data_IF_169931314184
#
_entry.id   IF_169931314184
#
_cell.length_a   1.000
_cell.length_b   1.000
_cell.length_c   1.000
_cell.angle_alpha   90.00
_cell.angle_beta   90.00
_cell.angle_gamma   90.00
#
_symmetry.space_group_name_H-M   'P 1'
#
loop_
_entity.id
_entity.type
_entity.pdbx_description
1 polymer ?
#
# COMPACT_ATOMS: atom_id res chain seq x y z
N UNK A 1 -6.41 -0.50 26.62
CA UNK A 1 -5.72 0.53 25.95
C UNK A 1 -6.39 1.15 24.61
N UNK A 2 -6.37 2.64 24.45
CA UNK A 2 -7.18 3.29 23.96
C UNK A 2 -6.20 3.22 21.94
N UNK A 3 -6.61 2.39 20.72
CA UNK A 3 -5.99 1.98 19.68
C UNK A 3 -6.53 4.07 19.27
N UNK A 4 -5.38 4.52 19.02
CA UNK A 4 -4.90 6.05 18.19
C UNK A 4 -4.09 6.06 16.97
N UNK A 5 -4.22 7.98 16.82
CA UNK A 5 -2.94 7.77 15.92
C UNK A 5 -1.60 7.97 16.83
N UNK A 6 -1.58 7.85 17.95
CA UNK A 6 -0.12 7.84 18.81
C UNK A 6 0.20 6.51 18.67
N UNK A 7 -0.75 5.34 19.11
CA UNK A 7 0.12 3.84 18.43
C UNK A 7 -0.24 3.41 17.54
N UNK A 8 -0.50 4.10 16.73
CA UNK A 8 -0.86 3.80 15.50
C UNK A 8 0.19 2.72 14.13
N UNK A 9 1.64 3.10 15.12
CA UNK A 9 2.95 2.34 14.41
C UNK A 9 3.15 1.20 14.82
N UNK A 10 2.75 0.87 16.38
CA UNK A 10 3.14 -0.16 16.88
C UNK A 10 1.61 -0.99 16.78
N UNK A 11 0.06 -0.53 16.41
CA UNK A 11 -0.69 -1.53 16.36
C UNK A 11 -0.54 -1.67 14.86
N UNK A 12 0.16 -1.33 13.78
CA UNK A 12 0.31 -1.80 12.53
C UNK A 12 1.35 -2.95 12.51
N UNK A 13 2.21 -3.03 13.43
CA UNK A 13 3.48 -4.15 13.49
C UNK A 13 2.41 -5.20 14.07
N UNK A 14 1.23 -4.99 14.34
CA UNK A 14 0.82 -6.22 14.82
C UNK A 14 -0.24 -7.34 13.89
N UNK A 15 0.14 -6.59 12.52
CA UNK A 15 -0.16 -7.29 10.94
C UNK A 15 0.21 -8.34 10.50
N UNK A 16 -0.60 -8.66 10.20
CA UNK A 16 -0.03 -10.08 9.27
C UNK A 16 0.33 -9.61 8.32
N UNK A 17 2.14 -10.65 7.58
CA UNK A 17 3.08 -9.91 7.02
C UNK A 17 2.61 -11.21 5.61
N UNK A 18 2.37 -10.95 4.23
CA UNK A 18 2.52 -11.66 3.41
C UNK A 18 3.89 -12.05 3.20
N UNK A 19 4.31 -13.78 2.83
CA UNK A 19 5.61 -14.25 2.66
C UNK A 19 6.53 -13.52 1.86
N UNK A 20 5.44 -13.19 1.04
CA UNK A 20 6.56 -12.71 -0.42
C UNK A 20 6.00 -11.07 -0.48
N UNK A 21 7.63 -10.71 -0.90
CA UNK A 21 7.95 -8.96 -1.36
C UNK A 21 7.71 -9.47 -2.61
N UNK A 22 7.69 -7.62 -2.86
CA UNK A 22 8.03 -6.94 -4.61
C UNK A 22 9.27 -6.83 -4.10
N UNK A 23 10.27 -7.27 -5.19
CA UNK A 23 11.66 -7.00 -5.12
C UNK A 23 11.94 -6.45 -6.28
N UNK A 24 11.34 -6.43 -7.75
CA UNK A 24 11.46 -5.78 -8.59
C UNK A 24 10.01 -5.82 -9.84
N UNK A 25 10.23 -4.73 -10.41
CA UNK A 25 9.60 -4.11 -11.56
C UNK A 25 8.53 -5.47 -12.29
N UNK A 26 8.30 -6.40 -12.36
CA UNK A 26 8.20 -7.14 -13.13
C UNK A 26 6.67 -8.30 -12.94
N UNK A 27 5.89 -8.37 -13.94
CA UNK A 27 4.55 -8.92 -13.43
C UNK A 27 4.66 -10.47 -12.88
N UNK A 28 5.96 -11.32 -12.90
CA UNK A 28 6.17 -11.88 -12.69
C UNK A 28 5.84 -11.97 -11.57
N UNK A 29 6.99 -10.91 -10.72
CA UNK A 29 7.09 -10.92 -9.26
C UNK A 29 6.11 -9.81 -8.71
N UNK A 30 5.21 -8.99 -9.20
CA UNK A 30 4.12 -8.78 -8.86
C UNK A 30 2.93 -9.85 -8.47
N UNK A 31 2.58 -10.81 -9.48
CA UNK A 31 1.91 -12.13 -9.48
C UNK A 31 2.13 -12.68 -8.86
N UNK A 32 3.60 -13.36 -8.35
CA UNK A 32 3.93 -14.21 -6.99
C UNK A 32 3.38 -13.28 -5.89
N UNK A 33 3.46 -12.56 -5.47
CA UNK A 33 3.03 -11.40 -4.62
C UNK A 33 1.33 -12.10 -4.03
N UNK A 34 0.94 -10.87 -5.01
CA UNK A 34 -0.40 -10.96 -4.93
C UNK A 34 -1.19 -12.69 -5.19
N UNK A 35 -0.23 -13.37 -5.78
CA UNK A 35 -1.02 -15.00 -5.82
C UNK A 35 -0.64 -15.93 -4.43
N UNK A 36 0.41 -15.51 -3.51
CA UNK A 36 0.54 -16.43 -2.38
C UNK A 36 -0.79 -16.78 -2.04
N UNK A 37 -0.45 -18.08 -1.30
CA UNK A 37 -1.35 -18.20 -0.65
C UNK A 37 -2.25 -17.29 0.85
N UNK A 38 -1.66 -16.35 1.61
CA UNK A 38 -2.14 -15.82 2.01
C UNK A 38 -3.08 -14.59 1.31
N UNK A 39 -2.90 -14.18 0.46
CA UNK A 39 -3.33 -13.40 -0.95
C UNK A 39 -4.84 -13.69 -1.33
N UNK A 40 -4.75 -15.18 -1.29
CA UNK A 40 -5.99 -15.96 -1.70
C UNK A 40 -7.27 -15.94 -0.49
N UNK A 41 -6.59 -16.29 0.86
CA UNK A 41 -7.31 -16.30 2.02
C UNK A 41 -7.79 -15.11 2.25
N UNK A 42 -7.05 -13.91 2.42
CA UNK A 42 -6.70 -13.09 3.17
C UNK A 42 -7.84 -11.84 2.55
N UNK A 43 -9.39 -11.82 3.20
CA UNK A 43 -10.28 -11.48 2.65
C UNK A 43 -11.59 -10.45 4.00
N UNK A 44 -12.24 -9.41 3.32
CA UNK A 44 -12.64 -8.69 4.44
C UNK A 44 -11.40 -8.08 5.19
N UNK A 45 -10.30 -7.47 4.65
CA UNK A 45 -9.16 -6.80 5.70
C UNK A 45 -9.15 -5.54 4.94
N UNK A 46 -8.69 -4.67 5.91
CA UNK A 46 -7.90 -3.14 5.77
C UNK A 46 -6.11 -4.15 5.03
N UNK A 47 -5.48 -3.44 4.17
CA UNK A 47 -4.13 -3.68 3.57
C UNK A 47 -2.81 -2.59 3.51
N UNK A 48 -1.75 -2.66 4.04
CA UNK A 48 -0.70 -1.71 4.13
C UNK A 48 0.45 -2.39 3.19
N UNK A 49 1.04 -1.20 2.10
CA UNK A 49 1.92 -1.36 1.52
C UNK A 49 3.10 -0.88 2.05
N UNK A 50 4.46 -1.38 2.28
CA UNK A 50 5.22 -1.08 2.93
C UNK A 50 6.36 -1.14 2.15
N UNK A 51 7.28 -0.02 2.07
CA UNK A 51 8.67 -0.20 1.84
C UNK A 51 9.46 -0.73 3.08
N UNK A 52 10.51 -1.34 2.23
CA UNK A 52 11.58 -1.66 3.79
C UNK A 52 12.17 -0.62 4.36
N UNK A 53 12.73 0.36 3.54
CA UNK A 53 13.38 1.34 4.01
C UNK A 53 11.87 2.64 4.02
N UNK A 54 12.39 3.45 4.90
CA UNK A 54 11.62 4.80 5.34
C UNK A 54 11.57 5.69 4.35
N UNK A 55 10.86 6.32 3.85
CA UNK A 55 10.49 7.23 3.05
C UNK A 55 9.94 8.51 3.93
N UNK A 56 11.15 9.73 3.92
CA UNK A 56 10.96 10.96 4.29
C UNK A 56 8.85 11.47 3.65
N UNK A 57 9.05 12.14 5.02
CA UNK A 57 7.33 12.51 4.44
C UNK A 57 7.35 14.47 4.83
N UNK A 58 6.47 15.09 4.56
CA UNK A 58 5.88 16.56 4.98
C UNK A 58 6.04 16.72 6.47
N UNK A 59 5.93 15.70 7.87
CA UNK A 59 6.37 15.53 8.96
C UNK A 59 6.65 13.97 9.24
N UNK A 60 7.92 13.73 9.70
CA UNK A 60 9.12 12.65 9.78
C UNK A 60 9.46 11.62 8.62
N UNK A 61 9.33 10.53 9.15
CA UNK A 61 9.34 9.42 8.11
C UNK A 61 8.16 8.44 8.09
N UNK A 62 8.05 7.75 6.85
CA UNK A 62 7.17 6.65 7.32
C UNK A 62 7.25 5.50 6.15
N UNK A 63 7.45 4.20 6.21
CA UNK A 63 7.47 3.18 5.81
C UNK A 63 6.44 2.95 4.70
N UNK A 64 5.15 3.40 5.04
CA UNK A 64 4.07 3.28 4.11
C UNK A 64 3.51 3.97 3.19
N UNK A 65 3.43 3.44 1.97
CA UNK A 65 3.19 3.52 1.03
C UNK A 65 2.04 3.82 0.10
N UNK A 66 0.76 3.31 0.71
CA UNK A 66 -0.45 2.50 -0.07
C UNK A 66 -1.35 2.31 1.21
N UNK A 67 -2.35 3.06 1.97
CA UNK A 67 -3.44 2.24 3.10
C UNK A 67 -4.85 1.61 1.62
N UNK A 68 -5.05 0.27 2.14
CA UNK A 68 -6.57 0.00 1.01
C UNK A 68 -7.08 -1.23 1.68
N UNK A 69 -8.84 -1.26 1.15
CA UNK A 69 -8.85 -2.11 2.04
C UNK A 69 -9.86 -3.32 0.84
N UNK A 70 -10.34 -4.67 1.14
CA UNK A 70 -11.03 -4.99 -0.19
C UNK A 70 -11.81 -5.94 0.86
N UNK A 71 -13.24 -6.37 0.47
CA UNK A 71 -14.27 -7.06 0.69
C UNK A 71 -13.99 -8.43 0.15
N UNK A 72 -13.31 -8.64 -1.06
CA UNK A 72 -13.31 -10.33 -1.45
C UNK A 72 -11.43 -10.31 -0.91
N UNK A 73 -11.12 -11.60 -1.74
CA UNK A 73 -9.43 -12.22 -1.26
C UNK A 73 -9.04 -10.32 -2.03
N UNK A 74 -7.77 -10.52 -1.51
CA UNK A 74 -6.65 -9.71 -1.82
C UNK A 74 -6.10 -9.82 -3.10
N UNK A 75 -6.25 -11.19 -3.36
CA UNK A 75 -5.58 -11.85 -5.19
C UNK A 75 -6.29 -11.64 -5.78
N UNK A 76 -8.00 -12.01 -5.44
CA UNK A 76 -9.05 -11.20 -6.39
C UNK A 76 -8.82 -9.44 -7.13
N UNK A 77 -8.51 -8.92 -5.88
CA UNK A 77 -8.31 -7.63 -6.05
C UNK A 77 -7.22 -6.87 -6.86
N UNK A 78 -6.07 -7.49 -6.56
CA UNK A 78 -4.66 -6.83 -7.12
C UNK A 78 -4.33 -7.94 -7.73
N UNK A 79 -4.22 -8.96 -8.20
CA UNK A 79 -3.51 -10.20 -9.31
C UNK A 79 -3.95 -9.76 -10.68
N UNK A 80 -5.03 -9.32 -10.87
CA UNK A 80 -5.41 -8.74 -12.22
C UNK A 80 -4.69 -7.84 -12.49
N UNK A 81 -4.44 -6.59 -11.91
CA UNK A 81 -3.49 -5.51 -12.06
C UNK A 81 -1.66 -5.74 -12.01
N UNK A 82 -1.71 -7.36 -11.99
CA UNK A 82 -0.03 -7.22 -12.25
C UNK A 82 0.83 -6.80 -13.24
N UNK A 83 -0.05 -6.86 -13.87
CA UNK A 83 0.54 -6.38 -15.44
C UNK A 83 0.49 -4.73 -15.43
N UNK A 84 -0.51 -4.17 -14.99
CA UNK A 84 -0.29 -2.80 -15.11
C UNK A 84 0.73 -2.12 -13.76
N UNK A 85 0.60 -2.79 -13.16
CA UNK A 85 1.61 -2.24 -12.12
C UNK A 85 3.09 -2.30 -12.58
N UNK A 86 3.11 -3.64 -13.35
CA UNK A 86 4.70 -3.38 -14.17
C UNK A 86 4.96 -2.26 -15.13
N UNK A 87 3.73 -2.74 -15.83
CA UNK A 87 3.96 -2.38 -17.38
C UNK A 87 3.60 -1.03 -17.72
N UNK A 88 2.48 0.15 -16.90
CA UNK A 88 2.28 0.83 -17.31
C UNK A 88 3.49 2.22 -16.81
N UNK A 89 3.20 2.97 -17.94
CA UNK A 89 4.50 4.17 -17.44
C UNK A 89 4.46 5.39 -16.10
N UNK A 90 2.98 5.42 -15.71
CA UNK A 90 3.37 5.95 -14.07
C UNK A 90 3.61 4.91 -13.19
N UNK A 91 3.22 3.19 -13.35
CA UNK A 91 3.15 2.78 -12.09
C UNK A 91 4.92 1.73 -11.79
N UNK A 92 5.66 2.00 -13.16
CA UNK A 92 6.99 1.92 -13.72
C UNK A 92 7.44 2.61 -12.82
N UNK A 93 7.70 4.14 -13.09
CA UNK A 93 8.23 4.86 -12.48
C UNK A 93 8.12 5.14 -10.95
N UNK A 94 7.02 4.95 -10.58
CA UNK A 94 6.94 4.67 -8.91
C UNK A 94 7.18 3.81 -8.57
N UNK A 95 7.13 2.55 -8.46
CA UNK A 95 7.64 1.55 -8.44
C UNK A 95 8.94 1.08 -8.57
N UNK A 96 9.74 1.43 -9.75
CA UNK A 96 11.43 1.35 -9.98
C UNK A 96 11.77 2.34 -8.90
N UNK A 97 10.92 3.46 -8.34
CA UNK A 97 11.93 4.01 -8.29
C UNK A 97 12.17 3.88 -6.30
N UNK A 98 10.66 3.07 -5.81
CA UNK A 98 11.06 2.71 -4.63
C UNK A 98 11.85 2.06 -4.40
N UNK A 99 11.94 0.66 -5.36
CA UNK A 99 12.51 -0.78 -5.57
C UNK A 99 14.11 -0.03 -5.40
N UNK A 100 14.55 0.58 -6.15
CA UNK A 100 16.11 0.77 -6.39
C UNK A 100 16.12 1.87 -5.35
N UNK A 101 15.74 2.63 -4.35
CA UNK A 101 15.82 3.67 -3.09
C UNK A 101 15.40 2.75 -1.92
N UNK A 102 14.47 2.16 -2.15
CA UNK A 102 13.71 1.69 -0.12
C UNK A 102 13.69 0.27 -0.58
N UNK A 103 14.19 -0.14 -1.60
CA UNK A 103 14.35 -1.85 -1.58
C UNK A 103 13.29 -2.61 -2.21
N UNK A 104 12.68 -3.68 -0.83
CA UNK A 104 11.32 -4.23 -1.45
C UNK A 104 9.96 -3.37 -0.89
N UNK A 105 9.05 -4.45 -1.06
CA UNK A 105 7.55 -3.89 -0.90
C UNK A 105 6.91 -4.53 -0.53
N UNK A 106 6.47 -5.07 1.04
CA UNK A 106 5.91 -5.92 1.79
C UNK A 106 4.51 -5.52 1.85
N UNK A 107 3.76 -6.55 1.67
CA UNK A 107 2.15 -6.43 2.16
C UNK A 107 1.88 -6.74 3.85
N UNK A 108 0.89 -6.32 4.11
CA UNK A 108 0.65 -6.45 5.85
C UNK A 108 -0.87 -6.31 5.52
N UNK A 109 -2.09 -6.85 6.57
CA UNK A 109 -3.17 -7.38 6.52
C UNK A 109 -3.69 -7.31 7.68
N UNK A 110 -4.96 -6.74 8.13
CA UNK A 110 -5.63 -7.29 9.05
C UNK A 110 -7.49 -6.94 9.33
N UNK A 111 -7.58 -7.84 9.89
CA UNK A 111 -9.28 -7.84 9.43
C UNK A 111 -9.58 -6.58 10.10
N UNK A 112 -10.91 -6.08 8.95
CA UNK A 112 -11.37 -4.44 8.96
C UNK A 112 -11.97 -4.02 10.42
N UNK A 113 -12.81 -4.98 11.03
CA UNK A 113 -13.58 -5.06 12.31
C UNK A 113 -13.31 -4.07 12.99
N UNK A 114 -11.76 -4.21 13.41
CA UNK A 114 -11.07 -3.45 14.89
C UNK A 114 -10.91 -2.45 14.21
N UNK A 115 -10.43 -1.68 13.02
CA UNK A 115 -10.65 -0.17 13.01
C UNK A 115 -11.74 0.37 12.32
N UNK A 116 -13.30 0.01 12.26
CA UNK A 116 -14.37 0.08 11.79
C UNK A 116 -15.49 -0.68 11.36
N UNK A 117 -16.66 0.03 11.45
CA UNK A 117 -18.05 -0.99 11.18
C UNK A 117 -17.85 -1.46 9.96
N UNK A 118 -17.49 -0.51 8.91
CA UNK A 118 -17.23 -0.68 7.36
C UNK A 118 -16.04 -0.72 7.09
N UNK A 119 -15.55 -1.49 5.68
CA UNK A 119 -14.56 -1.22 5.33
C UNK A 119 -13.64 0.01 5.29
N UNK A 120 -14.78 0.76 4.38
CA UNK A 120 -14.81 2.33 4.02
C UNK A 120 -14.29 3.36 5.21
N UNK A 121 -15.00 3.21 6.46
CA UNK A 121 -14.46 3.65 7.79
C UNK A 121 -13.18 2.86 8.57
N UNK A 122 -13.17 1.65 8.57
CA UNK A 122 -11.73 1.41 8.74
C UNK A 122 -10.53 2.03 8.20
N UNK A 123 -10.55 1.90 6.31
CA UNK A 123 -10.01 2.22 5.63
C UNK A 123 -9.81 4.40 6.13
N UNK A 124 -9.95 4.77 5.99
CA UNK A 124 -10.78 6.08 6.53
C UNK A 124 -9.54 6.17 8.04
N UNK A 125 -9.93 5.53 8.74
CA UNK A 125 -9.47 5.64 10.09
C UNK A 125 -7.73 5.69 10.02
N UNK A 126 -7.46 4.78 9.60
CA UNK A 126 -6.09 4.15 9.14
C UNK A 126 -5.24 5.77 8.65
N UNK A 127 -5.90 6.11 7.49
CA UNK A 127 -5.46 6.86 6.73
C UNK A 127 -5.52 8.56 7.61
N UNK A 128 -6.59 8.59 8.46
CA UNK A 128 -6.57 9.87 9.06
C UNK A 128 -5.83 9.48 10.20
N UNK A 129 -5.10 8.18 11.09
CA UNK A 129 -4.12 8.54 12.13
C UNK A 129 -2.60 9.13 11.14
N UNK A 130 -2.42 7.92 10.09
CA UNK A 130 -1.56 8.15 9.14
C UNK A 130 -1.76 9.90 8.69
N UNK A 131 -2.31 10.60 8.61
CA UNK A 131 -2.53 11.96 8.21
C UNK A 131 -2.12 12.50 9.11
N UNK A 132 -2.62 12.55 10.77
CA UNK A 132 -2.14 12.83 12.04
C UNK A 132 -0.26 12.58 12.51
N UNK A 133 -0.15 12.38 11.80
CA UNK A 133 1.75 11.83 12.41
C UNK A 133 2.52 12.37 11.43
N UNK A 134 1.67 12.32 9.56
CA UNK A 134 2.64 12.88 8.36
C UNK A 134 2.30 14.53 8.09
N UNK A 135 1.06 14.53 7.84
CA UNK A 135 0.64 16.14 7.57
C UNK A 135 0.00 15.47 6.27
N UNK A 136 0.39 14.36 5.80
CA UNK A 136 0.56 13.44 4.08
C UNK A 136 -0.41 12.54 3.92
N UNK A 137 -1.08 12.17 2.91
CA UNK A 137 -1.47 10.61 2.67
C UNK A 137 -0.48 9.81 2.21
N UNK A 138 -0.53 9.01 2.37
CA UNK A 138 0.32 7.64 1.39
C UNK A 138 0.81 7.93 -0.07
N UNK A 139 2.05 8.40 -0.68
CA UNK A 139 2.37 8.56 -1.99
C UNK A 139 1.38 7.71 -3.19
N UNK A 140 0.46 6.87 -2.89
CA UNK A 140 -0.36 5.95 -3.66
C UNK A 140 -1.74 6.37 -3.37
N UNK A 141 -2.48 6.95 -2.12
CA UNK A 141 -3.64 7.28 -1.50
C UNK A 141 -3.90 8.54 -2.80
N UNK A 142 -3.14 9.29 -3.29
CA UNK A 142 -3.33 10.42 -4.10
C UNK A 142 -4.01 10.35 -5.20
N UNK A 143 -4.75 11.57 -5.06
CA UNK A 143 -5.68 11.59 -6.65
C UNK A 143 -4.42 11.59 -8.13
N UNK A 144 -4.68 11.10 -9.16
CA UNK A 144 -3.87 10.85 -9.96
C UNK A 144 -4.13 11.98 -11.61
N UNK A 145 -3.26 12.13 -11.63
CA UNK A 145 -3.37 13.39 -13.48
C UNK A 145 -3.61 12.33 -14.02
N UNK A 146 -4.49 12.63 -15.33
CA UNK A 146 -4.84 11.79 -15.80
C UNK A 146 -3.78 12.28 -17.48
N UNK A 147 -3.54 13.70 -17.75
CA UNK A 147 -2.77 13.88 -18.39
C UNK A 147 -1.14 13.80 -18.22
N UNK A 148 -0.64 13.27 -19.17
CA UNK A 148 0.68 12.35 -18.82
C UNK A 148 1.46 12.85 -20.13
N UNK A 149 1.39 14.10 -20.60
CA UNK A 149 2.45 14.68 -21.38
C UNK A 149 3.99 14.64 -20.75
N UNK A 150 4.76 14.12 -22.04
CA UNK A 150 6.48 14.64 -21.42
C UNK A 150 6.87 15.56 -22.19
N UNK A 151 6.47 16.21 -23.29
CA UNK A 151 6.69 17.85 -23.94
C UNK A 151 5.54 18.65 -24.09
N UNK A 152 5.75 19.65 -24.05
CA UNK A 152 4.66 20.33 -24.75
C UNK A 152 5.27 21.40 -25.92
N UNK A 153 5.02 21.94 -26.93
CA UNK A 153 5.34 22.41 -28.12
C UNK A 153 4.96 23.91 -27.53
N UNK A 154 5.44 24.64 -27.41
CA UNK A 154 5.56 26.11 -27.20
C UNK A 154 5.72 27.00 -28.59
#
# INVERSE_FOLDING_TARGET
MILNYQNFYEEIETFETFPEKITEVTTECFKRVFGCEMARTSKNIVYIWRAEKRIKRLKGESDIIYIGQTKQSFRDRHYKYANIHANSKANKLKFQYIITNFKSISITVANFIKYGETLQKAEGQLLWWYFQNHCEFPPKNYTQTKIRNNTIII
#
